data_IF_048178924893
#
_entry.id   IF_048178924893
#
_cell.length_a   1.000
_cell.length_b   1.000
_cell.length_c   1.000
_cell.angle_alpha   90.00
_cell.angle_beta   90.00
_cell.angle_gamma   90.00
#
_symmetry.space_group_name_H-M   'P 1'
#
loop_
_entity.id
_entity.type
_entity.pdbx_description
1 polymer ?
#
# COMPACT_ATOMS: atom_id res chain seq x y z
N UNK A 1 7.19 -3.07 -5.92
CA UNK A 1 7.06 -1.18 -4.92
C UNK A 1 6.35 -1.63 -3.53
N UNK A 2 6.90 -1.35 -2.69
CA UNK A 2 6.55 -1.05 -1.06
C UNK A 2 4.64 -1.07 -0.61
N UNK A 3 4.52 -0.31 -1.45
CA UNK A 3 2.81 -0.18 -1.03
C UNK A 3 2.04 -1.84 -1.48
N UNK A 4 2.47 -2.60 -2.33
CA UNK A 4 1.78 -3.23 -3.39
C UNK A 4 2.53 -4.80 -2.21
N UNK A 5 3.47 -4.49 -2.03
CA UNK A 5 4.30 -5.67 -1.21
C UNK A 5 4.08 -5.85 -0.07
N UNK A 6 3.79 -5.24 1.30
CA UNK A 6 3.63 -5.03 2.42
C UNK A 6 2.31 -5.54 3.00
N UNK A 7 1.55 -5.31 2.18
CA UNK A 7 0.16 -5.96 2.81
C UNK A 7 -0.31 -7.27 2.48
N UNK A 8 0.85 -8.03 1.65
CA UNK A 8 0.95 -9.50 1.28
C UNK A 8 1.52 -10.00 2.73
N UNK A 9 2.28 -9.41 3.43
CA UNK A 9 3.30 -10.07 4.16
C UNK A 9 2.55 -10.73 5.49
N UNK A 10 1.14 -9.85 5.75
CA UNK A 10 0.64 -10.98 7.00
C UNK A 10 0.28 -12.47 6.89
N UNK A 11 0.12 -12.21 5.53
CA UNK A 11 -0.82 -13.85 4.86
C UNK A 11 -0.07 -14.68 4.79
N UNK A 12 1.38 -14.12 3.70
CA UNK A 12 2.94 -15.11 3.78
C UNK A 12 2.86 -15.55 4.94
N UNK A 13 3.36 -14.70 6.56
CA UNK A 13 3.52 -15.30 7.67
C UNK A 13 2.95 -15.75 8.14
N UNK A 14 1.53 -16.08 7.94
CA UNK A 14 0.11 -17.02 8.47
C UNK A 14 0.43 -18.30 7.46
N UNK A 15 1.09 -18.61 6.30
CA UNK A 15 1.16 -19.24 5.86
C UNK A 15 2.60 -19.80 6.41
N UNK A 16 2.99 -19.40 6.78
CA UNK A 16 4.24 -19.87 7.02
C UNK A 16 4.32 -20.83 8.30
N UNK A 17 3.49 -20.25 9.35
CA UNK A 17 3.29 -20.40 10.91
C UNK A 17 2.53 -21.65 10.78
N UNK A 18 1.76 -21.84 9.65
CA UNK A 18 0.98 -22.74 9.46
C UNK A 18 1.88 -24.60 8.86
N UNK A 19 2.71 -23.88 8.43
CA UNK A 19 3.99 -24.82 7.66
C UNK A 19 4.05 -25.27 6.68
N UNK A 20 3.68 -24.01 5.41
CA UNK A 20 3.89 -24.34 4.42
C UNK A 20 5.03 -23.19 3.61
N UNK A 21 5.96 -24.12 2.79
CA UNK A 21 6.97 -23.46 2.44
C UNK A 21 6.33 -21.90 1.60
N UNK A 22 7.16 -21.15 2.05
CA UNK A 22 6.21 -19.64 1.57
C UNK A 22 7.61 -18.84 0.78
N UNK A 23 7.56 -18.51 -0.82
CA UNK A 23 8.56 -18.19 -1.48
C UNK A 23 8.31 -16.19 -1.51
N UNK A 24 8.71 -15.46 -1.46
CA UNK A 24 7.85 -14.03 -1.85
C UNK A 24 8.82 -13.63 -3.14
N UNK A 25 8.96 -13.40 -4.34
CA UNK A 25 9.10 -13.02 -5.39
C UNK A 25 9.13 -11.45 -5.76
N UNK A 26 10.49 -10.91 -5.43
CA UNK A 26 10.52 -9.31 -5.58
C UNK A 26 11.41 -8.90 -6.40
N UNK A 27 11.75 -7.62 -6.73
CA UNK A 27 12.53 -6.92 -7.22
C UNK A 27 14.02 -6.54 -6.52
N UNK A 28 15.07 -6.77 -7.10
CA UNK A 28 16.45 -5.99 -6.07
C UNK A 28 16.03 -5.26 -4.80
N UNK A 29 15.88 -4.32 -5.56
CA UNK A 29 15.08 -3.07 -4.77
C UNK A 29 13.64 -3.01 -3.60
N UNK A 30 13.50 -4.43 -3.44
CA UNK A 30 12.48 -5.03 -2.73
C UNK A 30 12.99 -5.83 -1.60
N UNK A 31 14.27 -6.34 -1.67
CA UNK A 31 15.27 -7.48 -1.15
C UNK A 31 15.11 -6.78 0.38
N UNK A 32 16.03 -5.62 1.04
CA UNK A 32 15.66 -4.79 2.00
C UNK A 32 14.33 -5.02 3.03
N UNK A 33 13.40 -5.16 2.29
CA UNK A 33 12.25 -4.85 3.14
C UNK A 33 11.23 -6.40 3.50
N UNK A 34 11.95 -7.72 2.87
CA UNK A 34 11.78 -8.93 2.83
C UNK A 34 12.63 -9.85 4.10
N UNK A 35 14.15 -9.47 4.10
CA UNK A 35 15.15 -9.90 4.20
C UNK A 35 15.12 -9.93 5.64
N UNK A 36 14.01 -9.96 6.67
CA UNK A 36 13.88 -9.86 7.94
C UNK A 36 13.12 -10.85 7.89
N UNK A 37 12.00 -11.45 7.31
CA UNK A 37 11.28 -12.39 7.00
C UNK A 37 11.56 -13.78 7.20
N UNK A 38 10.76 -14.30 7.79
CA UNK A 38 11.52 -15.88 7.57
C UNK A 38 10.28 -16.86 6.23
N UNK A 39 10.92 -16.10 5.32
CA UNK A 39 10.91 -16.42 4.11
C UNK A 39 11.69 -16.81 3.32
N UNK A 40 11.29 -17.58 2.13
CA UNK A 40 12.63 -17.30 0.89
C UNK A 40 11.86 -16.64 -0.09
N UNK A 41 13.07 -15.92 -0.25
CA UNK A 41 13.12 -14.47 -1.52
C UNK A 41 13.79 -14.89 -3.12
N UNK A 42 12.85 -14.77 -3.85
CA UNK A 42 13.26 -14.93 -5.20
C UNK A 42 13.36 -14.08 -5.92
N UNK A 43 14.39 -13.49 -6.35
CA UNK A 43 14.75 -12.37 -7.20
C UNK A 43 14.97 -12.17 -8.16
N UNK A 44 13.48 -12.06 -8.81
CA UNK A 44 13.42 -12.87 -9.97
C UNK A 44 12.37 -11.87 -11.30
N UNK A 45 12.21 -10.53 -10.59
CA UNK A 45 11.11 -9.65 -11.65
C UNK A 45 12.14 -7.81 -11.44
N UNK A 46 11.62 -7.28 -12.23
CA UNK A 46 11.93 -6.10 -12.98
C UNK A 46 11.90 -5.25 -11.97
N UNK A 47 12.91 -4.46 -11.21
CA UNK A 47 12.60 -3.10 -10.57
C UNK A 47 11.44 -1.79 -10.96
N UNK A 48 10.92 -1.52 -10.01
CA UNK A 48 10.02 -0.67 -10.74
C UNK A 48 10.78 1.04 -11.42
N UNK A 49 11.78 1.64 -11.22
CA UNK A 49 12.32 2.22 -11.95
C UNK A 49 12.78 2.23 -13.36
N UNK A 50 12.86 0.84 -13.23
CA UNK A 50 13.14 0.30 -15.14
C UNK A 50 12.09 -0.10 -15.68
N UNK A 51 11.39 -0.37 -15.12
CA UNK A 51 9.85 -0.56 -15.94
C UNK A 51 9.36 0.81 -15.92
N UNK A 52 9.30 2.39 -15.30
CA UNK A 52 8.94 3.70 -15.22
C UNK A 52 9.51 3.72 -16.58
N UNK A 53 11.07 3.43 -16.70
CA UNK A 53 12.00 4.26 -17.89
C UNK A 53 11.06 3.85 -19.00
N UNK A 54 10.97 2.12 -19.13
CA UNK A 54 10.86 1.32 -20.48
C UNK A 54 8.92 2.02 -20.81
N UNK A 55 8.53 2.18 -20.02
CA UNK A 55 7.19 2.68 -20.13
C UNK A 55 7.26 4.40 -20.69
N UNK A 56 8.06 4.67 -20.14
CA UNK A 56 8.50 6.09 -20.98
C UNK A 56 8.98 6.61 -22.41
N UNK A 57 10.13 5.64 -22.56
CA UNK A 57 10.53 5.10 -23.69
C UNK A 57 9.51 4.38 -24.59
N UNK A 58 8.17 3.77 -24.18
CA UNK A 58 7.53 3.08 -24.74
C UNK A 58 6.27 4.27 -25.09
N UNK A 59 6.02 5.01 -24.24
CA UNK A 59 4.35 5.47 -24.45
C UNK A 59 4.76 7.43 -24.55
N UNK A 60 6.46 8.02 -24.23
CA UNK A 60 6.62 9.23 -24.18
C UNK A 60 5.92 9.83 -22.54
N UNK A 61 5.60 8.83 -21.87
CA UNK A 61 4.58 9.54 -20.82
C UNK A 61 5.55 8.52 -19.59
N UNK A 62 5.49 9.70 -18.42
CA UNK A 62 5.74 9.17 -17.01
C UNK A 62 4.60 9.33 -16.51
N UNK A 63 4.44 7.66 -15.98
CA UNK A 63 3.55 7.29 -14.88
C UNK A 63 3.56 7.09 -13.31
N UNK A 64 4.65 8.48 -12.68
CA UNK A 64 5.02 8.73 -11.46
C UNK A 64 3.68 9.87 -11.34
N UNK A 65 3.70 10.54 -12.23
CA UNK A 65 2.72 11.55 -12.42
C UNK A 65 1.01 11.27 -12.91
N UNK A 66 0.56 12.19 -13.34
CA UNK A 66 -0.82 12.23 -13.77
C UNK A 66 0.06 11.30 -16.00
N UNK A 67 -0.69 10.87 -15.81
CA UNK A 67 -0.37 10.06 -17.29
C UNK A 67 -1.84 9.17 -17.65
N UNK A 68 -1.81 9.20 -19.16
CA UNK A 68 -3.05 8.42 -19.47
C UNK A 68 -3.29 6.83 -19.22
N UNK A 69 -4.42 6.80 -19.60
CA UNK A 69 -4.55 5.15 -18.95
C UNK A 69 -4.15 4.25 -19.51
N UNK A 70 -3.84 4.18 -20.63
CA UNK A 70 -3.09 3.32 -21.50
C UNK A 70 -1.55 3.40 -21.02
N UNK A 71 -1.13 4.18 -20.74
CA UNK A 71 0.42 3.97 -20.52
C UNK A 71 0.38 3.47 -19.19
N UNK A 72 -0.59 3.80 -17.95
CA UNK A 72 -0.98 2.99 -16.62
C UNK A 72 -1.17 1.23 -16.71
N UNK A 73 -1.48 0.91 -18.02
CA UNK A 73 -1.98 -0.26 -18.05
C UNK A 73 -0.37 -0.70 -19.05
N UNK A 74 0.01 -0.11 -19.69
CA UNK A 74 1.74 -0.31 -20.25
C UNK A 74 2.47 -0.88 -19.24
N UNK A 75 2.37 0.10 -17.78
CA UNK A 75 3.27 -0.31 -16.79
C UNK A 75 2.54 -1.88 -15.96
N UNK A 76 1.87 -1.75 -15.70
CA UNK A 76 1.21 -2.48 -14.75
C UNK A 76 1.17 -4.55 -15.83
N UNK A 77 0.69 -3.83 -16.75
CA UNK A 77 0.56 -5.48 -17.74
C UNK A 77 1.91 -5.84 -18.70
N UNK A 78 2.11 -4.61 -19.40
CA UNK A 78 2.76 -5.52 -20.45
C UNK A 78 4.22 -5.05 -20.32
N UNK A 79 4.88 -3.61 -20.20
CA UNK A 79 5.82 -3.98 -19.69
C UNK A 79 6.68 -4.81 -18.35
N UNK A 80 6.12 -4.86 -17.34
CA UNK A 80 5.90 -5.42 -16.36
C UNK A 80 6.18 -7.09 -16.52
N UNK A 81 5.06 -7.52 -17.45
CA UNK A 81 5.37 -8.86 -17.87
C UNK A 81 6.62 -9.19 -18.88
N UNK A 82 6.84 -8.37 -20.03
CA UNK A 82 8.04 -8.37 -20.90
C UNK A 82 9.54 -8.41 -20.10
N UNK A 83 9.39 -7.55 -18.70
CA UNK A 83 10.68 -7.18 -18.13
C UNK A 83 11.12 -8.16 -17.20
N UNK A 84 9.88 -8.98 -16.83
CA UNK A 84 10.49 -10.15 -15.32
C UNK A 84 10.15 -11.29 -16.07
N UNK A 85 9.05 -11.45 -17.26
CA UNK A 85 8.50 -13.42 -17.23
C UNK A 85 10.15 -14.03 -17.56
N UNK A 86 11.09 -13.71 -18.31
CA UNK A 86 12.02 -14.58 -18.60
C UNK A 86 12.97 -14.85 -17.46
N UNK A 87 13.26 -14.09 -16.43
CA UNK A 87 13.88 -14.76 -15.32
C UNK A 87 12.99 -15.49 -13.96
N UNK A 88 11.49 -15.11 -14.15
CA UNK A 88 10.71 -15.13 -13.34
C UNK A 88 9.97 -16.88 -13.40
N UNK A 89 9.82 -16.85 -14.67
CA UNK A 89 9.20 -18.48 -14.80
C UNK A 89 10.71 -19.79 -14.61
N UNK A 90 11.70 -19.11 -14.95
CA UNK A 90 12.29 -20.51 -14.25
C UNK A 90 12.48 -20.66 -12.95
N UNK A 91 12.40 -19.49 -12.45
CA UNK A 91 12.90 -19.24 -10.87
C UNK A 91 11.40 -20.19 -10.04
N UNK A 92 10.60 -20.06 -10.57
CA UNK A 92 8.71 -20.29 -9.97
C UNK A 92 8.73 -21.87 -10.61
N UNK A 93 9.12 -22.21 -11.72
CA UNK A 93 9.34 -23.38 -12.35
C UNK A 93 10.51 -24.00 -11.11
N UNK A 94 11.59 -23.98 -10.68
CA UNK A 94 12.63 -24.62 -9.97
C UNK A 94 11.63 -24.61 -8.17
N UNK A 95 11.42 -23.68 -7.89
CA UNK A 95 10.65 -23.49 -6.65
C UNK A 95 9.29 -24.69 -6.70
N UNK A 96 8.98 -24.80 -7.77
CA UNK A 96 7.35 -25.63 -7.60
C UNK A 96 6.20 -25.28 -6.61
N UNK A 97 6.04 -24.13 -6.80
CA UNK A 97 4.83 -23.91 -6.13
C UNK A 97 3.21 -24.57 -6.54
N UNK A 98 3.04 -24.95 -5.38
CA UNK A 98 0.95 -25.66 -5.32
C UNK A 98 0.35 -24.49 -5.37
N UNK A 99 0.79 -23.38 -5.15
CA UNK A 99 -0.75 -22.21 -5.04
C UNK A 99 0.47 -21.00 -5.72
N UNK A 100 -0.11 -20.06 -6.04
CA UNK A 100 0.41 -18.61 -6.09
C UNK A 100 -0.36 -17.51 -5.72
N UNK A 101 0.25 -16.74 -5.03
CA UNK A 101 -0.63 -15.48 -4.13
C UNK A 101 -0.01 -14.21 -5.04
N UNK A 102 -1.00 -13.46 -5.56
CA UNK A 102 -0.54 -12.57 -6.33
C UNK A 102 -1.61 -11.09 -5.85
N UNK A 103 -0.61 -9.98 -6.14
CA UNK A 103 -1.56 -8.67 -5.91
C UNK A 103 -2.56 -8.58 -7.07
N UNK A 104 -3.61 -7.81 -6.54
CA UNK A 104 -4.62 -7.14 -7.60
C UNK A 104 -4.14 -6.30 -9.36
N UNK A 105 -2.72 -6.14 -9.18
CA UNK A 105 -2.29 -5.06 -10.52
C UNK A 105 -1.02 -5.96 -10.58
N UNK A 106 -0.59 -7.04 -10.30
CA UNK A 106 0.50 -7.92 -10.42
C UNK A 106 -0.07 -8.89 -11.60
N UNK A 107 0.34 -8.72 -13.07
CA UNK A 107 0.08 -9.55 -13.73
C UNK A 107 1.54 -10.60 -13.85
N UNK A 108 2.48 -10.34 -13.16
CA UNK A 108 3.13 -11.75 -13.54
C UNK A 108 2.99 -12.97 -12.77
N UNK A 109 2.49 -12.87 -11.24
CA UNK A 109 2.35 -14.03 -10.61
C UNK A 109 1.04 -14.60 -11.38
N UNK A 110 -0.27 -13.96 -11.69
CA UNK A 110 -1.25 -15.16 -12.68
C UNK A 110 -0.59 -15.79 -13.71
N UNK A 111 0.72 -15.46 -14.93
CA UNK A 111 0.87 -15.77 -15.71
C UNK A 111 2.07 -16.77 -15.11
N UNK A 112 2.74 -16.65 -14.13
CA UNK A 112 3.27 -18.00 -13.64
C UNK A 112 2.44 -19.01 -13.06
N UNK A 113 1.13 -18.48 -12.19
CA UNK A 113 0.61 -19.67 -12.19
C UNK A 113 0.04 -20.58 -13.33
N UNK A 114 -0.71 -19.81 -14.08
CA UNK A 114 -0.86 -20.40 -15.42
C UNK A 114 0.32 -21.49 -16.28
N UNK A 115 0.99 -20.56 -16.17
CA UNK A 115 2.83 -21.46 -16.67
C UNK A 115 2.84 -22.56 -15.87
N UNK A 116 2.60 -22.77 -14.76
CA UNK A 116 3.15 -23.45 -13.94
C UNK A 116 1.90 -24.47 -13.87
N UNK A 117 1.11 -24.33 -14.21
CA UNK A 117 -0.02 -25.14 -14.15
C UNK A 117 -0.90 -25.19 -12.66
N UNK A 118 -0.75 -24.39 -12.19
CA UNK A 118 -1.12 -23.99 -10.69
C UNK A 118 -2.45 -23.30 -10.13
N UNK A 119 -2.92 -23.10 -9.26
CA UNK A 119 -4.18 -22.60 -8.85
C UNK A 119 -3.44 -20.63 -8.31
N UNK A 120 -4.07 -19.78 -8.86
CA UNK A 120 -3.65 -18.44 -8.41
C UNK A 120 -5.07 -17.83 -7.36
N UNK A 121 -4.57 -16.91 -6.79
CA UNK A 121 -5.25 -16.13 -5.32
C UNK A 121 -4.70 -15.21 -5.92
N UNK A 122 -5.84 -13.81 -5.81
CA UNK A 122 -5.93 -12.56 -5.94
C UNK A 122 -5.80 -11.90 -4.62
N UNK A 123 -4.84 -10.82 -4.40
CA UNK A 123 -5.00 -9.97 -2.82
C UNK A 123 -5.17 -8.79 -3.89
N UNK A 124 -6.39 -8.01 -2.70
CA UNK A 124 -6.39 -6.74 -2.92
C UNK A 124 -5.27 -5.92 -1.92
N UNK A 125 -5.31 -4.16 -2.16
CA UNK A 125 -4.03 -3.67 -1.28
C UNK A 125 -4.68 -2.49 -0.46
N UNK A 126 -6.14 -2.39 -0.92
CA UNK A 126 -7.37 -1.18 -0.54
C UNK A 126 -8.71 -1.32 -0.88
N UNK A 127 -9.39 0.02 -0.84
CA UNK A 127 -10.39 0.15 -1.63
C UNK A 127 -10.37 0.30 -3.23
N UNK A 128 -11.81 -0.43 -4.17
CA UNK A 128 -11.96 -0.47 -4.72
C UNK A 128 -11.56 0.37 -5.99
N UNK A 129 -10.36 -0.09 -6.78
CA UNK A 129 -9.43 0.44 -8.38
C UNK A 129 -10.69 0.28 -9.42
N UNK A 130 -11.01 1.22 -9.84
CA UNK A 130 -11.93 1.27 -11.39
C UNK A 130 -11.64 0.15 -11.65
N UNK A 131 -13.26 -0.97 -11.43
CA UNK A 131 -13.44 -2.24 -12.13
C UNK A 131 -12.79 -1.90 -13.75
N UNK A 132 -13.25 -0.89 -14.43
CA UNK A 132 -12.90 -0.93 -15.67
C UNK A 132 -11.48 -1.02 -16.15
N UNK A 133 -10.37 -0.25 -15.06
CA UNK A 133 -9.05 0.01 -15.25
C UNK A 133 -8.42 -1.46 -15.00
N UNK A 134 -9.05 -2.19 -14.49
CA UNK A 134 -8.33 -3.52 -13.72
C UNK A 134 -8.95 -4.36 -14.98
N UNK A 135 -10.07 -4.33 -15.36
CA UNK A 135 -10.67 -5.17 -16.42
C UNK A 135 -10.05 -4.84 -18.34
N UNK A 136 -9.56 -4.02 -18.43
CA UNK A 136 -9.10 -3.79 -19.38
C UNK A 136 -7.73 -4.04 -19.06
N UNK A 137 -6.59 -3.50 -17.88
CA UNK A 137 -5.13 -3.95 -18.02
C UNK A 137 -4.87 -5.83 -18.05
N UNK A 138 -6.27 -6.70 -17.37
CA UNK A 138 -6.33 -7.84 -17.34
C UNK A 138 -6.58 -8.53 -18.92
N UNK A 139 -7.87 -7.65 -19.80
CA UNK A 139 -7.45 -8.21 -20.94
C UNK A 139 -6.51 -7.55 -21.86
N UNK A 140 -5.27 -6.54 -21.32
CA UNK A 140 -4.15 -6.44 -21.69
C UNK A 140 -3.06 -7.51 -21.80
N UNK A 141 -2.82 -8.06 -20.44
CA UNK A 141 -2.43 -9.00 -20.30
C UNK A 141 -2.73 -10.70 -20.52
N UNK A 142 -3.81 -10.92 -21.06
CA UNK A 142 -4.08 -11.89 -21.42
C UNK A 142 -4.00 -11.83 -23.00
N UNK A 143 -4.17 -11.06 -23.45
CA UNK A 143 -3.36 -10.72 -24.86
C UNK A 143 -1.68 -11.19 -25.25
N UNK A 144 -1.18 -10.42 -24.06
CA UNK A 144 0.71 -10.65 -23.81
C UNK A 144 0.89 -12.14 -23.42
N UNK A 145 -0.22 -12.99 -22.67
CA UNK A 145 0.04 -14.31 -22.27
C UNK A 145 -0.08 -15.06 -23.57
N UNK A 146 -0.98 -15.04 -24.33
CA UNK A 146 -1.42 -15.80 -25.39
C UNK A 146 -0.01 -15.64 -26.27
N UNK A 147 0.78 -14.53 -26.57
CA UNK A 147 1.89 -14.45 -27.40
C UNK A 147 3.22 -15.03 -27.11
N UNK A 148 2.97 -15.91 -25.93
CA UNK A 148 3.77 -16.58 -25.05
C UNK A 148 3.34 -18.31 -24.61
N UNK A 149 2.14 -18.32 -25.34
CA UNK A 149 1.92 -19.55 -25.45
C UNK A 149 0.87 -20.28 -23.79
N UNK A 150 0.94 -19.15 -23.14
CA UNK A 150 -0.20 -19.15 -21.88
C UNK A 150 -1.15 -18.89 -22.08
N UNK A 151 -2.22 -19.30 -21.49
CA UNK A 151 -4.00 -19.16 -21.33
C UNK A 151 -4.17 -18.56 -20.32
N UNK A 152 -4.68 -17.03 -20.02
CA UNK A 152 -5.18 -16.72 -18.78
C UNK A 152 -6.09 -17.44 -17.92
N UNK A 153 -5.82 -17.46 -16.72
CA UNK A 153 -6.94 -18.29 -15.76
C UNK A 153 -7.09 -16.76 -14.73
N UNK A 154 -9.06 -17.44 -13.88
CA UNK A 154 -9.39 -16.55 -13.25
C UNK A 154 -8.56 -16.85 -11.90
N UNK A 155 -8.12 -16.34 -10.72
CA UNK A 155 -7.66 -16.39 -9.37
C UNK A 155 -8.82 -17.00 -8.98
N UNK A 156 -9.03 -18.26 -8.44
CA UNK A 156 -9.76 -19.50 -7.43
C UNK A 156 -10.42 -18.52 -6.08
N UNK A 157 -9.53 -17.45 -5.58
CA UNK A 157 -10.06 -16.76 -4.97
C UNK A 157 -9.44 -15.25 -4.72
N UNK A 158 -10.08 -14.36 -4.28
CA UNK A 158 -9.90 -12.73 -4.23
C UNK A 158 -9.81 -12.61 -2.12
N UNK A 159 -8.76 -12.30 -2.03
CA UNK A 159 -8.36 -11.79 -0.64
C UNK A 159 -8.59 -10.51 -0.48
N UNK A 160 -9.57 -10.41 0.20
CA UNK A 160 -9.72 -8.48 0.17
C UNK A 160 -10.05 -7.96 1.81
N UNK A 161 -8.81 -6.99 1.89
CA UNK A 161 -8.34 -6.41 2.94
C UNK A 161 -9.16 -4.93 3.30
N UNK A 162 -10.27 -4.95 2.45
CA UNK A 162 -10.68 -3.19 2.56
C UNK A 162 -12.06 -3.61 2.92
N UNK A 163 -12.21 -3.23 4.39
CA UNK A 163 -13.48 -2.94 5.02
C UNK A 163 -14.90 -2.31 4.35
N UNK A 164 -16.03 -2.72 4.78
CA UNK A 164 -17.39 -2.65 3.84
C UNK A 164 -17.51 -1.06 3.98
N UNK A 165 -17.13 -0.02 5.01
CA UNK A 165 -17.74 1.08 5.10
C UNK A 165 -16.20 1.91 3.91
N UNK A 166 -15.39 1.62 3.19
CA UNK A 166 -14.45 2.08 2.40
C UNK A 166 -15.10 1.14 1.10
N UNK A 167 -16.12 0.40 0.93
CA UNK A 167 -16.38 0.22 -0.70
C UNK A 167 -16.89 1.17 -1.40
N UNK A 168 -17.33 1.31 -2.41
CA UNK A 168 -18.05 2.07 -3.44
C UNK A 168 -19.87 1.60 -2.88
N UNK A 169 -20.69 2.39 -2.97
CA UNK A 169 -21.87 2.35 -2.61
C UNK A 169 -22.55 1.13 -3.65
N UNK A 170 -23.12 0.33 -2.43
CA UNK A 170 -23.61 -0.93 -3.00
C UNK A 170 -22.95 -2.09 -3.75
N UNK A 171 -21.68 -1.62 -3.15
CA UNK A 171 -20.67 -3.28 -3.30
C UNK A 171 -21.43 -4.14 -2.84
N UNK A 172 -20.96 -5.40 -3.59
CA UNK A 172 -21.58 -6.87 -2.30
C UNK A 172 -20.01 -7.43 -3.15
N UNK A 173 -19.91 -8.37 -2.00
CA UNK A 173 -18.51 -9.03 -2.24
C UNK A 173 -19.18 -10.25 -3.29
N UNK A 174 -18.22 -10.63 -4.33
CA UNK A 174 -18.54 -11.48 -5.75
C UNK A 174 -18.53 -12.74 -4.84
N UNK A 175 -18.64 -13.68 -5.77
CA UNK A 175 -18.66 -15.20 -5.15
C UNK A 175 -17.06 -15.74 -4.83
N UNK A 176 -16.44 -16.33 -3.43
CA UNK A 176 -15.07 -16.27 -3.67
C UNK A 176 -14.17 -15.42 -2.96
N UNK A 177 -14.46 -14.47 -2.70
CA UNK A 177 -14.40 -13.37 -2.27
C UNK A 177 -13.87 -13.08 -0.63
N UNK A 178 -12.55 -13.26 0.19
CA UNK A 178 -12.43 -13.96 1.37
C UNK A 178 -11.97 -12.70 1.96
N UNK A 179 -12.80 -11.73 2.65
CA UNK A 179 -12.15 -10.46 3.73
C UNK A 179 -11.28 -10.99 4.39
N UNK A 180 -10.18 -10.75 4.74
CA UNK A 180 -9.23 -10.23 5.76
C UNK A 180 -9.06 -9.36 5.99
N UNK A 181 -8.70 -9.03 7.82
CA UNK A 181 -8.02 -8.33 8.39
C UNK A 181 -6.67 -7.47 7.64
N UNK A 182 -6.90 -6.46 7.14
CA UNK A 182 -5.41 -5.28 7.08
C UNK A 182 -5.17 -4.85 8.21
N UNK A 183 -3.32 -5.36 7.90
CA UNK A 183 -2.55 -4.92 9.27
C UNK A 183 -1.59 -3.77 9.17
N UNK A 184 -0.98 -3.38 9.85
CA UNK A 184 -0.51 -2.20 9.93
C UNK A 184 0.75 -2.96 9.63
N UNK A 185 2.41 -2.77 8.77
CA UNK A 185 3.54 -3.06 8.36
C UNK A 185 4.11 -3.17 9.88
N UNK A 186 4.69 -4.27 10.82
CA UNK A 186 5.09 -4.69 11.80
C UNK A 186 7.02 -5.29 11.36
N UNK A 187 7.46 -5.14 11.86
CA UNK A 187 8.68 -5.73 11.10
C UNK A 187 8.76 -7.07 12.19
N UNK A 188 9.46 -8.09 11.80
CA UNK A 188 9.09 -9.51 12.35
C UNK A 188 10.19 -9.05 13.83
N UNK A 189 9.93 -9.55 15.00
CA UNK A 189 9.73 -9.09 16.26
C UNK A 189 11.50 -9.11 16.93
N UNK A 190 12.64 -9.40 15.71
CA UNK A 190 13.80 -9.39 16.65
C UNK A 190 14.45 -8.25 15.84
N UNK A 191 14.10 -7.00 15.50
CA UNK A 191 14.87 -5.93 14.98
C UNK A 191 14.77 -5.09 16.20
N UNK A 192 16.22 -4.77 16.47
CA UNK A 192 16.19 -3.47 17.33
C UNK A 192 15.47 -2.28 16.77
N UNK A 193 14.23 -1.80 16.34
CA UNK A 193 13.86 -1.07 16.13
C UNK A 193 14.32 0.31 17.13
N UNK A 194 14.69 1.30 16.70
CA UNK A 194 14.42 2.32 17.66
C UNK A 194 13.15 2.87 17.92
N UNK A 195 12.76 3.12 18.87
CA UNK A 195 11.01 3.71 19.29
C UNK A 195 11.13 4.91 18.87
N UNK A 196 10.02 5.50 17.58
CA UNK A 196 9.91 6.86 17.90
C UNK A 196 10.11 7.48 18.88
N UNK A 197 10.06 9.08 19.23
CA UNK A 197 10.44 9.99 19.68
C UNK A 197 8.93 9.99 20.53
N UNK A 198 8.45 10.11 22.00
CA UNK A 198 7.65 10.44 22.36
C UNK A 198 7.05 11.40 22.08
N UNK A 199 5.52 11.71 21.17
CA UNK A 199 4.88 13.04 21.33
C UNK A 199 4.65 13.86 22.85
N UNK A 200 5.25 14.90 22.83
CA UNK A 200 4.74 15.84 23.46
C UNK A 200 3.38 16.08 24.52
N UNK A 201 3.19 16.54 25.21
CA UNK A 201 1.42 16.61 25.96
C UNK A 201 0.90 17.79 25.05
N UNK A 202 0.92 17.47 23.79
CA UNK A 202 -0.06 18.28 22.80
C UNK A 202 -0.79 17.49 22.01
N UNK A 203 -2.28 17.95 21.07
CA UNK A 203 -2.33 17.09 19.95
C UNK A 203 -1.27 16.45 19.14
N UNK A 204 -1.10 14.91 18.99
CA UNK A 204 -0.04 14.36 18.40
C UNK A 204 -0.57 13.90 16.79
N UNK A 205 0.22 14.36 15.82
CA UNK A 205 -0.14 14.58 14.30
C UNK A 205 1.15 13.96 13.53
N UNK A 206 0.91 12.68 13.03
CA UNK A 206 1.71 11.96 11.44
C UNK A 206 1.67 12.37 10.85
N UNK A 207 2.70 13.11 10.45
CA UNK A 207 2.87 13.47 8.97
C UNK A 207 3.40 12.61 8.05
N UNK A 208 3.20 11.50 6.92
CA UNK A 208 3.57 10.45 6.24
C UNK A 208 2.75 10.75 4.81
N UNK A 209 3.92 10.86 3.63
CA UNK A 209 4.08 10.63 2.24
C UNK A 209 4.31 9.47 1.86
N UNK A 210 4.60 8.54 2.86
CA UNK A 210 5.12 6.98 1.72
C UNK A 210 6.60 7.13 1.57
N UNK A 211 6.80 6.07 0.46
CA UNK A 211 8.07 5.73 0.27
C UNK A 211 8.60 6.27 -1.53
N UNK A 212 7.52 7.13 -1.47
CA UNK A 212 7.60 7.76 -3.26
C UNK A 212 7.75 9.37 -3.31
N UNK A 213 6.77 10.01 -2.08
CA UNK A 213 6.21 11.44 -2.64
C UNK A 213 7.00 12.22 -1.35
N UNK A 214 7.47 11.60 -0.36
CA UNK A 214 7.80 12.17 0.76
C UNK A 214 9.50 13.26 0.82
N UNK A 215 9.40 13.75 -0.58
CA UNK A 215 10.78 14.63 -1.28
C UNK A 215 10.53 16.17 0.12
N UNK A 216 11.48 16.52 0.50
CA UNK A 216 11.96 17.90 0.97
C UNK A 216 10.90 18.53 0.60
N UNK A 217 11.11 19.03 -0.96
CA UNK A 217 10.43 20.04 -1.67
C UNK A 217 8.25 19.93 -1.37
N UNK A 218 8.21 18.75 -0.81
CA UNK A 218 6.51 18.71 -0.61
C UNK A 218 6.10 18.77 0.96
N UNK A 219 7.44 17.62 1.68
CA UNK A 219 7.37 17.90 3.27
C UNK A 219 7.56 19.33 3.98
N UNK A 220 8.80 19.96 3.27
CA UNK A 220 9.25 21.06 4.08
C UNK A 220 8.47 22.19 4.36
N UNK A 221 7.23 22.52 3.44
CA UNK A 221 6.16 23.77 3.51
C UNK A 221 4.80 22.91 4.58
N UNK A 222 4.48 21.76 4.72
CA UNK A 222 3.94 21.05 5.40
C UNK A 222 4.21 21.13 6.90
N UNK A 223 5.58 20.88 7.06
CA UNK A 223 6.04 20.97 8.08
C UNK A 223 6.00 22.18 8.87
N UNK A 224 6.51 23.13 8.11
CA UNK A 224 6.16 24.75 8.25
C UNK A 224 5.14 25.15 8.53
N UNK A 225 3.87 24.80 8.00
CA UNK A 225 2.67 25.51 8.34
C UNK A 225 2.09 24.66 9.83
N UNK A 226 2.48 23.66 10.13
CA UNK A 226 2.34 22.73 10.74
C UNK A 226 2.48 22.85 12.23
N UNK A 227 4.14 23.40 12.14
CA UNK A 227 4.72 23.93 13.43
C UNK A 227 4.45 24.95 14.03
N UNK A 228 3.63 25.77 12.92
CA UNK A 228 2.84 26.99 13.57
C UNK A 228 2.22 27.04 14.15
N UNK A 229 1.36 25.65 14.45
CA UNK A 229 0.12 25.53 15.50
C UNK A 229 0.70 24.55 16.94
N UNK A 230 -0.34 24.79 17.82
CA UNK A 230 0.10 24.46 18.74
C UNK A 230 0.02 22.46 19.11
N UNK A 231 0.29 21.66 18.54
CA UNK A 231 0.65 20.42 18.16
C UNK A 231 2.42 19.90 18.69
N UNK A 232 2.17 18.33 18.52
CA UNK A 232 3.35 17.91 18.32
C UNK A 232 3.64 17.14 16.70
N UNK A 233 4.43 17.29 16.48
CA UNK A 233 4.57 16.69 15.02
C UNK A 233 5.09 15.83 14.75
N UNK A 234 5.05 14.63 14.35
CA UNK A 234 6.02 13.25 13.57
C UNK A 234 6.18 13.32 12.16
N UNK A 235 7.20 13.21 11.99
CA UNK A 235 7.26 13.29 10.16
C UNK A 235 7.93 11.95 9.89
N UNK A 236 7.76 11.15 9.40
CA UNK A 236 8.44 9.93 8.78
C UNK A 236 9.32 10.14 7.02
N UNK A 237 10.24 10.02 7.22
CA UNK A 237 10.87 9.93 6.05
C UNK A 237 10.63 8.48 5.30
N UNK A 238 11.27 9.12 3.93
CA UNK A 238 11.40 7.81 2.90
C UNK A 238 12.76 6.87 3.39
N UNK A 239 12.81 5.39 2.71
CA UNK A 239 14.10 5.01 3.33
C UNK A 239 15.40 5.19 2.55
N UNK A 240 15.13 6.11 1.80
CA UNK A 240 16.45 7.08 1.12
C UNK A 240 16.74 8.26 1.22
N UNK A 241 15.77 8.48 2.66
CA UNK A 241 16.06 10.16 2.52
C UNK A 241 16.40 10.34 4.44
N UNK A 242 17.40 11.61 4.30
CA UNK A 242 18.26 11.61 5.87
C UNK A 242 17.13 12.67 6.38
N UNK A 243 17.55 12.80 7.25
CA UNK A 243 17.18 13.62 8.96
C UNK A 243 17.41 15.51 8.29
N UNK A 244 18.89 15.39 7.52
CA UNK A 244 19.66 16.64 7.25
C UNK A 244 19.07 17.15 6.02
N UNK A 245 18.40 16.51 5.68
CA UNK A 245 17.64 17.13 4.05
C UNK A 245 17.10 17.97 4.70
N UNK A 246 16.31 18.29 5.44
CA UNK A 246 14.92 18.53 6.06
C UNK A 246 15.74 20.14 7.30
N UNK A 247 15.55 21.06 6.84
CA UNK A 247 15.82 22.17 7.81
C UNK A 247 14.49 22.14 9.01
N UNK A 248 14.61 21.77 10.43
CA UNK A 248 13.59 21.90 11.22
C UNK A 248 14.27 22.05 12.30
N UNK A 249 13.98 23.51 12.90
CA UNK A 249 14.32 24.10 14.11
C UNK A 249 12.96 23.86 15.04
N UNK A 250 12.66 23.28 14.90
CA UNK A 250 11.32 23.01 16.05
C UNK A 250 10.89 22.28 16.95
N UNK A 251 11.04 22.79 18.67
CA UNK A 251 11.17 21.93 19.68
C UNK A 251 10.05 20.59 19.61
N UNK A 252 9.01 20.35 18.85
CA UNK A 252 7.57 20.07 19.03
C UNK A 252 7.57 19.05 17.54
N UNK A 253 8.46 19.19 16.99
CA UNK A 253 8.78 18.43 15.67
C UNK A 253 10.12 17.21 15.58
N UNK A 254 9.64 15.77 15.15
CA UNK A 254 10.67 14.59 14.95
C UNK A 254 10.76 14.19 13.81
N UNK A 255 11.87 14.21 13.29
CA UNK A 255 12.17 13.31 11.72
C UNK A 255 12.48 12.31 12.31
N UNK A 256 11.86 11.14 11.60
CA UNK A 256 11.96 10.34 12.07
C UNK A 256 12.25 9.20 10.97
N UNK A 257 13.23 8.34 11.07
CA UNK A 257 13.95 7.04 9.39
C UNK A 257 12.82 6.52 9.80
N UNK A 258 12.82 5.26 8.34
CA UNK A 258 11.94 4.33 8.13
C UNK A 258 11.45 3.44 9.17
N UNK A 259 10.60 3.87 9.44
CA UNK A 259 10.15 2.50 11.09
C UNK A 259 8.61 1.92 10.50
N UNK A 260 8.70 0.92 11.12
CA UNK A 260 7.17 -0.01 10.89
C UNK A 260 6.19 0.96 11.58
N UNK A 261 5.00 1.14 10.84
CA UNK A 261 4.04 1.91 10.60
C UNK A 261 2.89 2.01 11.46
N UNK A 262 3.02 0.61 12.81
CA UNK A 262 2.50 0.62 13.94
C UNK A 262 2.84 1.66 15.13
N UNK A 263 4.65 1.65 15.27
CA UNK A 263 4.98 2.28 16.05
C UNK A 263 4.84 3.58 16.04
N UNK A 264 5.31 4.13 14.62
CA UNK A 264 4.58 5.40 14.64
C UNK A 264 3.11 6.38 14.68
N UNK A 265 2.29 5.19 15.05
CA UNK A 265 1.34 5.73 15.38
C UNK A 265 0.61 5.91 16.85
N UNK A 266 1.54 5.22 17.23
CA UNK A 266 1.63 5.69 19.05
C UNK A 266 1.35 7.19 19.44
N UNK A 267 0.83 7.21 20.38
CA UNK A 267 0.41 8.78 20.57
C UNK A 267 -0.37 9.82 19.90
N UNK A 268 -0.45 9.31 18.41
CA UNK A 268 -1.21 10.25 16.94
C UNK A 268 -2.65 10.59 17.78
N UNK A 269 -3.33 11.42 17.14
CA UNK A 269 -4.34 11.69 17.60
C UNK A 269 -5.08 12.46 16.19
N UNK A 270 -4.13 12.86 15.06
CA UNK A 270 -4.42 12.52 13.66
C UNK A 270 -2.85 11.85 12.40
N UNK A 271 -3.65 11.49 11.39
CA UNK A 271 -2.23 11.28 10.21
C UNK A 271 -2.57 12.42 9.38
N UNK A 272 -1.48 12.94 8.67
CA UNK A 272 -1.74 13.52 7.33
C UNK A 272 -0.77 12.81 6.37
N UNK A 273 -2.03 12.07 5.41
CA UNK A 273 -1.17 11.71 4.39
C UNK A 273 -1.34 11.84 2.75
N UNK A 274 -0.70 11.23 1.95
CA UNK A 274 -0.62 11.36 0.05
C UNK A 274 -2.28 10.33 0.10
N UNK A 275 -2.38 9.67 1.04
CA UNK A 275 -3.81 8.82 0.80
C UNK A 275 -3.51 7.71 0.43
N UNK A 276 -2.20 6.85 0.56
CA UNK A 276 -2.18 5.57 0.01
C UNK A 276 -2.76 4.59 0.83
N UNK A 277 -3.35 3.94 0.65
CA UNK A 277 -3.98 2.04 1.30
C UNK A 277 -3.17 2.20 2.22
N UNK A 278 -2.14 1.56 2.26
CA UNK A 278 -1.73 1.02 3.60
C UNK A 278 -1.88 1.85 4.62
N UNK A 279 -1.02 3.45 4.33
CA UNK A 279 -1.34 4.26 5.12
C UNK A 279 -2.48 4.43 5.83
N UNK A 280 -3.84 4.42 5.01
CA UNK A 280 -5.20 4.87 5.06
C UNK A 280 -5.58 3.86 6.11
N UNK A 281 -5.36 2.00 5.65
CA UNK A 281 -6.23 0.99 6.75
C UNK A 281 -5.20 1.24 7.70
N UNK A 282 -3.93 1.22 7.75
CA UNK A 282 -3.05 1.58 9.36
C UNK A 282 -3.38 2.44 10.33
N UNK A 283 -3.88 3.39 10.08
CA UNK A 283 -4.40 4.52 10.56
C UNK A 283 -5.93 4.15 10.83
N UNK A 284 -6.68 3.92 10.16
CA UNK A 284 -8.19 3.74 10.21
C UNK A 284 -8.18 2.15 11.19
N UNK A 285 -7.45 1.24 11.21
CA UNK A 285 -7.24 0.03 12.26
C UNK A 285 -6.85 0.58 13.63
N UNK A 286 -6.00 1.71 13.93
CA UNK A 286 -5.81 2.33 15.15
C UNK A 286 -6.99 3.26 15.06
N UNK A 287 -8.10 3.29 14.48
CA UNK A 287 -9.39 4.25 14.80
C UNK A 287 -8.45 6.03 15.14
N UNK A 288 -7.98 6.12 13.44
CA UNK A 288 -7.52 7.64 13.54
C UNK A 288 -7.98 8.40 12.67
N UNK A 289 -8.47 9.10 12.35
CA UNK A 289 -8.55 9.91 11.44
C UNK A 289 -7.63 10.63 10.57
N UNK A 290 -8.04 11.24 9.24
CA UNK A 290 -6.99 11.66 8.15
C UNK A 290 -7.31 12.96 7.37
N UNK A 291 -6.08 13.77 6.98
CA UNK A 291 -5.85 14.50 5.91
C UNK A 291 -5.45 13.86 4.98
N UNK A 292 -5.88 13.92 4.11
CA UNK A 292 -5.31 13.07 3.01
C UNK A 292 -4.87 14.26 1.57
N UNK A 293 -3.55 14.06 1.16
CA UNK A 293 -3.39 14.97 0.16
C UNK A 293 -3.05 14.28 -0.87
N UNK A 294 -4.19 13.73 -1.61
CA UNK A 294 -3.41 12.44 -2.82
C UNK A 294 -2.22 13.48 -4.08
N UNK A 295 -1.15 13.03 -4.31
CA UNK A 295 -0.30 13.02 -5.50
C UNK A 295 -0.11 12.53 -6.45
N UNK A 296 -1.39 11.38 -6.59
CA UNK A 296 -0.89 10.78 -8.12
C UNK A 296 -1.46 9.02 -7.88
N UNK A 297 -1.75 8.02 -8.49
CA UNK A 297 -2.17 6.89 -8.56
C UNK A 297 -3.20 6.85 -8.53
N UNK A 298 -3.07 5.55 -7.25
CA UNK A 298 -4.89 5.30 -6.75
C UNK A 298 -5.54 6.09 -5.57
N UNK A 299 -4.52 7.41 -5.00
CA UNK A 299 -4.61 7.93 -4.05
C UNK A 299 -6.02 8.60 -3.97
N UNK A 300 -6.79 9.21 -4.72
CA UNK A 300 -7.15 10.11 -5.15
C UNK A 300 -8.80 9.28 -4.78
N UNK A 301 -8.57 8.22 -5.28
CA UNK A 301 -9.89 7.13 -5.02
C UNK A 301 -9.72 6.50 -3.63
N UNK A 302 -8.58 5.93 -2.75
CA UNK A 302 -8.64 5.61 -1.89
C UNK A 302 -9.33 7.06 -1.00
N UNK A 303 -8.07 7.81 -0.96
CA UNK A 303 -8.80 9.53 0.04
C UNK A 303 -9.93 9.49 0.01
N UNK A 304 -11.17 9.64 -1.47
CA UNK A 304 -12.12 10.12 -1.74
C UNK A 304 -13.27 9.21 -0.52
N UNK A 305 -12.96 7.33 -0.50
CA UNK A 305 -13.63 7.01 0.29
C UNK A 305 -13.26 6.97 2.09
N UNK A 306 -12.06 7.04 2.24
CA UNK A 306 -11.94 7.76 3.73
C UNK A 306 -12.88 9.24 4.02
N UNK A 307 -13.10 9.96 3.14
CA UNK A 307 -13.60 11.16 3.21
C UNK A 307 -15.48 10.88 3.40
N UNK A 308 -15.57 10.00 2.51
CA UNK A 308 -17.00 9.62 2.17
C UNK A 308 -17.47 8.65 3.53
N UNK A 309 -16.74 8.27 4.06
CA UNK A 309 -16.65 7.36 5.06
C UNK A 309 -17.00 8.50 6.62
N UNK A 310 -16.80 9.95 6.22
CA UNK A 310 -16.95 10.84 7.35
C UNK A 310 -15.05 10.46 8.57
N UNK A 311 -14.29 9.62 8.29
CA UNK A 311 -13.20 9.47 8.81
C UNK A 311 -11.96 10.23 8.53
N UNK A 312 -12.12 11.52 7.35
CA UNK A 312 -11.20 12.45 7.10
C UNK A 312 -11.56 13.03 6.04
N UNK A 313 -10.21 14.47 5.89
CA UNK A 313 -10.70 15.22 4.71
C UNK A 313 -9.78 15.30 3.57
N UNK A 314 -10.32 15.02 2.62
CA UNK A 314 -9.72 14.67 1.51
C UNK A 314 -9.01 16.39 0.91
N UNK A 315 -7.79 16.53 0.06
CA UNK A 315 -7.35 17.91 -0.21
C UNK A 315 -6.82 17.06 -1.27
N UNK A 316 -7.81 17.66 -2.59
CA UNK A 316 -7.95 17.20 -4.00
C UNK A 316 -6.07 18.10 -4.59
N UNK A 317 -5.70 17.08 -5.73
CA UNK A 317 -4.15 17.64 -5.96
C UNK A 317 -4.44 19.08 -6.32
N UNK A 318 -5.27 19.47 -7.28
CA UNK A 318 -5.77 20.79 -7.85
C UNK A 318 -5.61 22.32 -6.54
N UNK A 319 -5.73 21.69 -5.25
CA UNK A 319 -6.12 22.55 -4.30
C UNK A 319 -5.08 22.13 -2.76
N UNK A 320 -4.03 21.45 -3.30
CA UNK A 320 -2.96 21.03 -2.31
C UNK A 320 -2.54 22.82 -2.10
N UNK A 321 -2.49 22.85 -0.64
CA UNK A 321 -2.15 24.12 -0.12
C UNK A 321 -1.37 23.50 1.30
N UNK A 322 -0.25 24.02 2.16
CA UNK A 322 0.24 23.35 3.40
C UNK A 322 -0.79 24.05 4.28
N UNK A 323 -1.53 25.63 4.06
CA UNK A 323 -2.56 26.15 5.13
C UNK A 323 -3.67 25.18 5.36
N UNK A 324 -4.09 24.79 3.78
CA UNK A 324 -5.26 23.98 4.15
C UNK A 324 -4.90 22.63 5.07
N UNK A 325 -3.87 22.03 4.84
CA UNK A 325 -3.83 20.89 5.35
C UNK A 325 -3.56 21.57 6.71
N UNK A 326 -3.01 22.28 7.61
CA UNK A 326 -3.23 23.33 8.56
C UNK A 326 -4.39 23.08 9.11
N UNK A 327 -5.46 23.89 8.54
CA UNK A 327 -6.49 24.00 8.85
C UNK A 327 -7.59 23.37 8.91
N UNK A 328 -7.24 21.70 7.89
CA UNK A 328 -8.14 20.66 8.13
C UNK A 328 -7.57 19.73 9.15
N UNK A 329 -6.16 19.65 9.90
CA UNK A 329 -5.67 19.05 10.91
C UNK A 329 -6.45 19.32 12.10
N UNK A 330 -6.56 21.23 12.14
CA UNK A 330 -7.65 22.15 13.16
C UNK A 330 -9.19 21.36 13.20
N UNK A 331 -9.87 21.45 12.18
CA UNK A 331 -11.16 20.99 11.83
C UNK A 331 -11.14 19.16 12.50
N UNK A 332 -10.07 18.37 12.29
CA UNK A 332 -10.48 17.00 12.22
C UNK A 332 -10.34 17.25 14.48
N UNK A 333 -9.38 17.84 14.89
CA UNK A 333 -9.51 17.92 15.94
C UNK A 333 -10.32 18.53 17.10
N UNK A 334 -10.65 19.44 16.33
CA UNK A 334 -11.89 19.91 17.42
C UNK A 334 -13.35 19.34 16.79
N UNK A 335 -13.56 18.10 16.01
CA UNK A 335 -14.73 17.96 15.26
C UNK A 335 -14.68 16.31 15.80
N UNK A 336 -14.76 16.08 16.57
CA UNK A 336 -15.22 14.71 17.17
C UNK A 336 -16.09 13.62 16.26
N UNK A 337 -16.40 13.84 15.83
CA UNK A 337 -17.03 13.22 14.47
C UNK A 337 -16.23 12.35 14.18
N UNK A 338 -15.18 13.03 13.28
CA UNK A 338 -14.06 12.28 12.31
C UNK A 338 -13.57 11.17 12.93
N UNK A 339 -13.11 11.51 14.26
CA UNK A 339 -12.96 10.08 15.17
C UNK A 339 -13.52 9.12 15.62
N UNK A 340 -14.74 9.50 15.74
CA UNK A 340 -16.40 8.25 15.78
C UNK A 340 -16.07 7.49 14.68
N UNK A 341 -16.26 8.35 13.46
CA UNK A 341 -16.12 7.17 12.29
C UNK A 341 -15.02 6.34 11.76
N UNK A 342 -13.42 6.59 12.15
CA UNK A 342 -12.64 6.39 11.89
C UNK A 342 -12.59 5.09 13.19
N UNK A 343 -12.81 5.50 14.61
CA UNK A 343 -13.27 4.32 15.10
C UNK A 343 -14.11 3.11 14.48
N UNK A 344 -15.60 3.67 14.16
CA UNK A 344 -16.24 2.84 13.79
C UNK A 344 -15.70 1.76 12.79
N UNK A 345 -15.03 1.99 12.00
CA UNK A 345 -13.76 1.61 10.95
C UNK A 345 -13.30 0.38 11.49
N UNK A 346 -12.56 0.87 12.89
CA UNK A 346 -11.54 -0.21 13.36
C UNK A 346 -11.96 -1.07 13.72
N UNK A 347 -13.63 -1.00 14.54
CA UNK A 347 -14.47 -2.22 14.69
C UNK A 347 -14.52 -2.94 13.90
N UNK A 348 -15.00 -2.61 13.04
CA UNK A 348 -15.39 -2.96 11.59
C UNK A 348 -14.06 -4.15 11.04
N UNK A 349 -12.39 -3.27 10.79
CA UNK A 349 -11.20 -4.25 10.59
C UNK A 349 -11.26 -4.95 11.68
N UNK A 350 -11.30 -4.39 13.30
CA UNK A 350 -11.25 -5.74 14.02
C UNK A 350 -12.06 -6.96 14.07
N UNK A 351 -13.08 -7.06 13.47
CA UNK A 351 -14.15 -7.89 12.82
C UNK A 351 -13.85 -8.71 11.93
N UNK A 352 -13.07 -8.35 11.00
CA UNK A 352 -12.57 -9.43 9.71
C UNK A 352 -11.48 -9.77 10.36
N UNK A 353 -11.95 -11.14 9.64
CA UNK A 353 -10.90 -12.64 9.87
C UNK A 353 -9.83 -11.87 9.63
N UNK A 354 -9.08 -12.83 10.12
CA UNK A 354 -7.09 -12.51 10.57
C UNK A 354 -6.74 -13.29 9.70
N UNK A 355 -5.24 -12.67 9.29
CA UNK A 355 -4.75 -13.12 8.11
C UNK A 355 -4.26 -15.14 8.42
N UNK A 356 -4.05 -15.30 9.54
CA UNK A 356 -4.54 -16.93 9.91
C UNK A 356 -5.87 -17.34 9.65
N UNK A 357 -6.79 -16.82 9.90
CA UNK A 357 -8.03 -17.58 9.17
C UNK A 357 -8.28 -17.63 7.74
N UNK A 358 -7.89 -16.60 7.13
CA UNK A 358 -7.60 -16.90 5.62
C UNK A 358 -7.01 -17.91 5.18
N UNK A 359 -5.15 -17.75 5.83
CA UNK A 359 -4.36 -18.82 5.74
C UNK A 359 -5.24 -20.26 6.27
N UNK A 360 -5.82 -20.79 6.32
CA UNK A 360 -6.81 -22.26 7.20
C UNK A 360 -7.35 -22.20 5.71
N UNK A 361 -8.18 -21.18 5.46
CA UNK A 361 -9.20 -21.48 4.16
C UNK A 361 -8.60 -21.70 2.86
N UNK A 362 -7.16 -21.23 2.62
CA UNK A 362 -6.32 -21.58 1.96
C UNK A 362 -5.90 -22.59 1.37
N UNK A 363 -5.52 -23.32 2.50
CA UNK A 363 -4.70 -24.17 2.88
C UNK A 363 -5.80 -25.81 2.53
N UNK A 364 -6.98 -25.68 2.44
CA UNK A 364 -7.87 -26.76 2.01
C UNK A 364 -8.10 -26.38 0.61
#
# INVERSE_FOLDING_TARGET
>A
MHGHLLPLLPLARALRTRGHSVAIMVSPACVPVVSDEDLDVLVAVADGPAVIAEVMRRTGEDVRGECTREAAIEAFATARIDMSVDDALPAAQAWRPDLVVHELMDYVGPFLAAACDVESVCHTFGADISADFVRAAAVRAAADYRTRGVRWRRPRRVVDICPADLQVEGWQAPPGWLPMRPEAHQSPGTSRHRNPKPLARKPGVLLTFGTVYGHPDVLSPIIAALSERDLSLRVTLGPNQSPCEFTVDHEFVSLEEFLPYRELLEGVDVVVSHGGAGSNLGALAAGLPLVLAPQGADQGAQAERVAAAGAGICIPPGEFNPDRIGLAVNEILQNSTYRAAARRIARQIGDMPSADDVAALLAD
#
